data_IF_731073887824
#
_entry.id   IF_731073887824
#
_cell.length_a   1.000
_cell.length_b   1.000
_cell.length_c   1.000
_cell.angle_alpha   90.00
_cell.angle_beta   90.00
_cell.angle_gamma   90.00
#
_symmetry.space_group_name_H-M   'P 1'
#
loop_
_entity.id
_entity.type
_entity.pdbx_description
1 polymer ?
#
# COMPACT_ATOMS: atom_id res chain seq x y z
N UNK A 1 -4.11 8.85 -1.74
CA UNK A 1 -3.11 9.51 -2.57
C UNK A 1 -2.47 9.19 -3.15
N UNK A 2 -1.38 8.53 -2.30
CA UNK A 2 -0.26 7.77 -2.29
C UNK A 2 -0.50 6.93 -3.62
N UNK A 3 -1.59 5.86 -3.81
CA UNK A 3 -1.94 5.08 -4.87
C UNK A 3 -2.06 5.92 -6.08
N UNK A 4 -2.95 7.07 -6.04
CA UNK A 4 -3.27 7.93 -6.88
C UNK A 4 -1.99 8.18 -8.09
N UNK A 5 -1.17 8.79 -7.57
CA UNK A 5 0.68 9.13 -7.57
C UNK A 5 1.12 8.24 -8.25
N UNK A 6 1.41 6.87 -7.78
CA UNK A 6 2.22 5.71 -8.34
C UNK A 6 1.11 5.42 -9.83
N UNK A 7 -0.11 5.15 -9.56
CA UNK A 7 -0.65 5.16 -11.00
C UNK A 7 -0.57 5.75 -12.32
N UNK A 8 -0.27 7.40 -11.86
CA UNK A 8 -0.03 8.12 -12.73
C UNK A 8 1.81 8.74 -13.14
N UNK A 9 2.68 7.97 -12.56
CA UNK A 9 3.87 7.66 -12.29
C UNK A 9 4.26 6.41 -13.50
N UNK A 10 3.20 5.10 -13.22
CA UNK A 10 3.38 3.89 -13.75
C UNK A 10 2.90 4.09 -15.44
N UNK A 11 1.94 5.03 -15.19
CA UNK A 11 1.32 5.11 -16.65
C UNK A 11 2.61 5.77 -17.56
N UNK A 12 3.07 7.15 -17.13
CA UNK A 12 4.01 7.29 -17.62
C UNK A 12 5.21 6.83 -18.06
N UNK A 13 5.98 6.24 -17.36
CA UNK A 13 6.57 4.82 -17.29
C UNK A 13 6.45 4.18 -18.17
N UNK A 14 4.91 3.58 -18.61
CA UNK A 14 4.72 2.61 -19.37
C UNK A 14 4.98 3.11 -21.03
N UNK A 15 4.63 4.42 -21.24
CA UNK A 15 4.52 5.06 -22.73
C UNK A 15 5.90 5.41 -23.11
N UNK A 16 7.01 5.52 -21.42
CA UNK A 16 8.43 5.63 -21.99
C UNK A 16 9.16 4.24 -22.57
N UNK A 17 8.40 3.48 -22.04
CA UNK A 17 8.88 2.10 -22.23
C UNK A 17 8.63 1.41 -23.85
N UNK A 18 7.49 1.40 -23.83
CA UNK A 18 7.08 1.25 -25.53
C UNK A 18 7.58 2.29 -26.55
N UNK A 19 8.14 3.14 -26.18
CA UNK A 19 8.61 4.02 -27.02
C UNK A 19 10.11 4.14 -26.91
N UNK A 20 10.58 3.49 -26.02
CA UNK A 20 12.16 3.71 -25.85
C UNK A 20 12.62 1.87 -26.37
N UNK A 21 12.44 0.98 -25.43
CA UNK A 21 13.06 0.09 -25.33
C UNK A 21 12.10 -1.10 -26.56
N UNK A 22 11.04 -0.92 -27.41
CA UNK A 22 10.88 -1.64 -27.77
C UNK A 22 10.46 -2.93 -27.09
N UNK A 23 9.70 -4.05 -28.15
CA UNK A 23 8.91 -5.31 -27.61
C UNK A 23 10.01 -6.29 -27.52
N UNK A 24 11.14 -6.10 -27.37
CA UNK A 24 12.09 -7.05 -27.32
C UNK A 24 12.04 -8.28 -26.12
N UNK A 25 11.66 -9.36 -25.99
CA UNK A 25 11.88 -10.08 -25.07
C UNK A 25 13.04 -9.89 -23.66
N UNK A 26 14.28 -9.22 -23.75
CA UNK A 26 14.89 -9.44 -22.96
C UNK A 26 14.81 -7.64 -22.19
N UNK A 27 14.43 -6.62 -23.35
CA UNK A 27 14.15 -5.69 -22.65
C UNK A 27 12.84 -4.99 -22.06
N UNK A 28 11.94 -5.95 -21.44
CA UNK A 28 10.83 -6.57 -20.68
C UNK A 28 11.22 -6.22 -19.73
N UNK A 29 12.53 -7.23 -18.87
CA UNK A 29 13.05 -7.36 -17.75
C UNK A 29 13.33 -6.23 -17.04
N UNK A 30 14.34 -5.60 -17.99
CA UNK A 30 14.68 -4.11 -17.32
C UNK A 30 14.10 -2.79 -17.66
N UNK A 31 12.92 -2.78 -17.90
CA UNK A 31 12.03 -1.42 -17.74
C UNK A 31 11.89 -0.77 -16.66
N UNK A 32 12.24 0.56 -16.89
CA UNK A 32 11.70 1.53 -16.01
C UNK A 32 10.72 1.57 -15.10
N UNK A 33 9.51 0.70 -15.97
CA UNK A 33 8.61 0.41 -14.78
C UNK A 33 8.81 -0.70 -13.60
N UNK A 34 9.70 -1.80 -14.11
CA UNK A 34 9.82 -2.22 -13.12
C UNK A 34 10.81 -1.99 -11.81
N UNK A 35 11.94 -1.88 -12.31
CA UNK A 35 12.72 -0.42 -11.48
C UNK A 35 12.15 0.33 -10.48
N UNK A 36 11.67 0.93 -10.96
CA UNK A 36 10.52 2.10 -10.05
C UNK A 36 9.29 0.86 -9.46
N UNK A 37 8.71 -0.34 -9.54
CA UNK A 37 8.06 -0.77 -9.03
C UNK A 37 8.73 -1.74 -7.86
N UNK A 38 9.82 -1.76 -7.41
CA UNK A 38 11.05 -2.17 -6.55
C UNK A 38 11.27 -0.91 -5.81
N UNK A 39 11.45 0.12 -6.20
CA UNK A 39 11.38 1.19 -5.29
C UNK A 39 10.49 2.02 -4.28
N UNK A 40 9.58 1.68 -4.97
CA UNK A 40 8.03 1.57 -4.79
C UNK A 40 7.41 0.67 -3.76
N UNK A 41 8.37 -0.73 -3.82
CA UNK A 41 7.93 -1.93 -2.85
C UNK A 41 7.80 -1.57 -1.60
N UNK A 42 8.80 -0.92 -1.27
CA UNK A 42 9.55 -0.62 0.78
C UNK A 42 8.45 0.32 1.09
N UNK A 43 8.03 1.44 0.57
CA UNK A 43 6.94 2.56 0.93
C UNK A 43 5.80 1.78 1.14
N UNK A 44 5.49 1.17 -0.16
CA UNK A 44 3.74 0.16 -0.10
C UNK A 44 3.49 -0.35 1.31
N UNK A 45 4.86 -1.48 1.41
CA UNK A 45 4.57 -2.39 2.19
C UNK A 45 4.83 -1.01 4.14
N UNK A 46 5.40 -0.40 4.01
CA UNK A 46 5.40 0.60 4.68
C UNK A 46 3.80 1.00 5.12
N UNK A 47 3.38 1.78 4.49
CA UNK A 47 2.18 2.29 4.28
C UNK A 47 1.15 0.75 4.57
N UNK A 48 0.66 -0.04 4.18
CA UNK A 48 0.13 -0.97 4.17
C UNK A 48 0.20 -1.86 5.83
N UNK A 49 1.65 -1.89 6.19
CA UNK A 49 1.66 -2.16 7.81
C UNK A 49 1.33 -0.94 8.80
N UNK A 50 1.23 0.23 8.35
CA UNK A 50 0.47 1.63 9.01
C UNK A 50 -0.91 1.08 9.50
N UNK A 51 -1.09 0.72 7.82
CA UNK A 51 -3.07 0.59 8.08
C UNK A 51 -3.12 -0.83 9.02
N UNK A 52 -2.58 -1.62 8.95
CA UNK A 52 -2.80 -2.54 9.64
C UNK A 52 -2.38 -2.63 11.33
N UNK A 53 -1.86 -1.72 11.53
CA UNK A 53 -1.56 -1.29 13.01
C UNK A 53 -2.67 -0.37 13.45
N UNK A 54 -3.10 0.49 12.78
CA UNK A 54 -4.23 1.31 12.77
C UNK A 54 -5.75 0.51 13.37
N UNK A 55 -5.59 -0.87 13.17
CA UNK A 55 -6.61 -1.52 13.24
C UNK A 55 -6.23 -2.85 14.35
N UNK A 56 -5.14 -2.56 15.23
CA UNK A 56 -4.72 -3.05 16.39
C UNK A 56 -4.01 -4.81 15.52
N UNK A 57 -3.53 -5.03 14.55
CA UNK A 57 -3.15 -6.30 13.89
C UNK A 57 -1.63 -5.42 13.74
N UNK A 58 -0.95 -7.15 13.66
CA UNK A 58 0.09 -6.88 13.80
C UNK A 58 0.72 -7.14 11.56
N UNK A 59 1.68 -5.99 11.76
CA UNK A 59 2.75 -6.34 10.18
C UNK A 59 2.70 -7.64 9.26
N UNK A 60 2.33 -8.85 10.22
CA UNK A 60 2.79 -10.38 10.06
C UNK A 60 1.42 -10.64 8.69
N UNK A 61 0.51 -9.98 9.24
CA UNK A 61 -0.82 -9.96 8.50
C UNK A 61 -0.68 -9.65 7.19
N UNK A 62 0.00 -9.04 6.68
CA UNK A 62 0.91 -8.95 5.38
C UNK A 62 1.18 -9.84 4.48
N UNK A 63 2.21 -10.43 5.37
CA UNK A 63 2.60 -11.71 4.42
C UNK A 63 1.26 -12.66 4.24
N UNK A 64 0.58 -13.23 4.40
CA UNK A 64 -0.82 -13.44 3.94
C UNK A 64 -1.30 -13.19 2.66
N UNK A 65 -1.16 -11.93 2.54
CA UNK A 65 -1.03 -11.28 0.88
C UNK A 65 -0.36 -12.11 -0.47
N UNK A 66 0.93 -12.29 0.18
CA UNK A 66 1.68 -13.43 -0.66
C UNK A 66 0.83 -14.72 -1.12
N UNK A 67 0.16 -15.21 -0.18
CA UNK A 67 -0.59 -17.15 -0.50
C UNK A 67 -1.88 -16.63 -1.35
N UNK A 68 -2.12 -15.28 -1.66
CA UNK A 68 -3.57 -14.45 -2.88
C UNK A 68 -4.48 -14.60 -2.39
N UNK A 69 -5.25 -15.07 -1.30
CA UNK A 69 -6.53 -15.45 -0.63
C UNK A 69 -5.91 -14.12 0.68
N UNK A 70 -4.82 -14.14 1.26
CA UNK A 70 -4.99 -12.64 2.15
C UNK A 70 -5.35 -11.26 1.56
N UNK A 71 -5.67 -11.09 0.41
CA UNK A 71 -5.51 -10.20 -0.63
C UNK A 71 -6.98 -9.74 -0.38
N UNK A 72 -7.72 -10.25 -0.17
CA UNK A 72 -9.57 -10.25 0.60
C UNK A 72 -9.83 -9.77 1.90
N UNK A 73 -9.23 -10.44 2.26
CA UNK A 73 -8.61 -10.18 4.47
C UNK A 73 -8.43 -8.69 4.22
N UNK A 74 -6.74 -8.69 3.80
CA UNK A 74 -6.69 -7.24 3.43
C UNK A 74 -7.66 -6.04 3.50
N UNK A 75 -8.22 -6.08 2.40
CA UNK A 75 -8.93 -4.90 1.74
C UNK A 75 -10.01 -5.02 2.28
N UNK A 76 -10.66 -5.88 3.26
CA UNK A 76 -11.89 -5.81 4.27
C UNK A 76 -11.06 -4.98 5.63
N UNK A 77 -9.95 -5.15 5.65
CA UNK A 77 -9.29 -4.24 6.55
C UNK A 77 -9.09 -3.21 6.50
N UNK A 78 -8.16 -2.84 5.14
CA UNK A 78 -8.24 -1.23 4.47
C UNK A 78 -9.53 -0.82 4.51
N UNK A 79 -10.71 -1.30 4.81
CA UNK A 79 -11.88 -0.38 4.32
C UNK A 79 -12.55 -0.33 5.90
N UNK A 80 -12.24 -0.90 6.68
CA UNK A 80 -12.52 -1.10 8.50
C UNK A 80 -11.86 0.36 8.89
N UNK A 81 -13.29 1.02 9.54
CA UNK A 81 -12.07 2.02 10.25
C UNK A 81 -11.50 1.70 11.62
N UNK A 82 -10.75 3.20 11.49
CA UNK A 82 -9.53 2.79 12.69
C UNK A 82 -10.29 2.00 13.88
N UNK A 83 -8.99 1.64 14.74
CA UNK A 83 -10.27 1.18 16.51
C UNK A 83 -9.92 2.84 17.10
N UNK A 84 -11.32 2.88 17.74
CA UNK A 84 -11.07 4.02 18.41
C UNK A 84 -10.49 3.96 19.64
N UNK A 85 -10.56 2.75 20.33
CA UNK A 85 -10.39 1.93 21.63
C UNK A 85 -8.43 2.42 21.60
N UNK A 86 -8.24 2.32 22.94
CA UNK A 86 -6.59 2.52 23.11
C UNK A 86 -5.76 1.28 22.07
N UNK A 87 -4.89 1.68 21.14
CA UNK A 87 -4.61 0.22 20.39
C UNK A 87 -3.00 0.44 21.33
N UNK A 88 -2.01 -0.75 21.02
CA UNK A 88 -1.39 -1.51 21.16
C UNK A 88 0.17 -0.70 20.95
N UNK A 89 -0.37 0.40 19.68
CA UNK A 89 0.79 0.97 19.24
C UNK A 89 0.37 2.29 19.43
N UNK A 90 -0.46 3.28 19.90
CA UNK A 90 -0.95 4.42 20.06
C UNK A 90 -1.64 4.92 21.49
N UNK A 91 -1.77 5.93 21.81
CA UNK A 91 -2.71 6.37 22.82
C UNK A 91 -3.83 7.16 22.02
N UNK A 92 -5.34 6.99 23.02
CA UNK A 92 -5.92 7.33 21.63
C UNK A 92 -6.60 8.77 21.50
N UNK A 93 -7.01 8.77 20.19
CA UNK A 93 -7.33 10.36 20.14
C UNK A 93 -8.18 10.76 20.85
N UNK A 94 -7.87 11.96 21.50
CA UNK A 94 -8.48 12.67 22.43
C UNK A 94 -9.93 13.05 22.62
N UNK A 95 -10.90 12.45 22.67
CA UNK A 95 -12.36 12.55 21.82
C UNK A 95 -12.98 14.52 22.33
N UNK A 96 -13.06 14.90 21.33
CA UNK A 96 -13.10 15.95 20.90
C UNK A 96 -14.30 16.90 22.45
N UNK A 97 -14.04 17.89 22.68
CA UNK A 97 -14.33 18.03 23.88
C UNK A 97 -15.97 18.33 23.24
N UNK A 98 -16.25 19.16 22.26
CA UNK A 98 -17.35 19.63 21.66
C UNK A 98 -18.41 18.04 21.54
N UNK A 99 -18.37 16.99 21.75
CA UNK A 99 -19.23 15.97 21.84
C UNK A 99 -19.35 15.41 23.00
N UNK A 100 -20.02 15.56 23.89
CA UNK A 100 -20.71 15.69 25.09
C UNK A 100 -22.09 15.96 25.16
N UNK A 101 -23.20 14.77 25.78
CA UNK A 101 -24.21 15.49 25.94
C UNK A 101 -24.46 15.60 27.12
#
# INVERSE_FOLDING_TARGET
>A
MYTLVLVLISFVLGILDAMILGEAALSQLFTFGNVFSLATLVPSLSVSVRRLHDIDKSGWWLLITLTGVGILLIIYWACLASDEDENRYGAPVPADPCHRP
#
